data_IF_686287900849
#
_entry.id   IF_686287900849
#
_cell.length_a   1.000
_cell.length_b   1.000
_cell.length_c   1.000
_cell.angle_alpha   90.00
_cell.angle_beta   90.00
_cell.angle_gamma   90.00
#
_symmetry.space_group_name_H-M   'P 1'
#
loop_
_entity.id
_entity.type
_entity.pdbx_description
1 polymer ?
#
# COMPACT_ATOMS: atom_id res chain seq x y z
N UNK A 1 9.94 26.67 3.14
CA UNK A 1 9.00 26.60 2.11
C UNK A 1 8.62 25.47 1.88
N UNK A 2 7.28 25.32 1.67
CA UNK A 2 6.93 23.76 1.43
C UNK A 2 6.76 23.80 -0.34
N UNK A 3 7.12 22.69 -0.94
CA UNK A 3 7.15 22.37 -2.43
C UNK A 3 5.92 21.67 -2.08
N UNK A 4 4.84 21.54 -3.16
CA UNK A 4 3.46 20.48 -2.89
C UNK A 4 4.37 18.89 -3.49
N UNK A 5 3.95 17.99 -2.89
CA UNK A 5 3.99 17.01 -3.30
C UNK A 5 3.42 16.20 -4.32
N UNK A 6 4.45 15.18 -4.90
CA UNK A 6 4.38 14.87 -6.36
C UNK A 6 3.38 13.88 -6.47
N UNK A 7 2.83 14.35 -7.71
CA UNK A 7 1.35 12.90 -7.70
C UNK A 7 1.79 11.62 -7.28
N UNK A 8 3.13 11.05 -7.51
CA UNK A 8 3.72 10.02 -7.37
C UNK A 8 3.92 9.69 -5.52
N UNK A 9 4.21 10.78 -4.94
CA UNK A 9 4.02 10.97 -3.61
C UNK A 9 2.75 10.68 -2.64
N UNK A 10 1.96 11.56 -3.15
CA UNK A 10 0.21 11.78 -2.68
C UNK A 10 0.02 10.45 -2.85
N UNK A 11 0.34 9.89 -3.97
CA UNK A 11 -0.96 8.09 -4.30
C UNK A 11 -0.30 7.42 -3.77
N UNK A 12 1.29 7.48 -3.52
CA UNK A 12 1.82 6.44 -2.34
C UNK A 12 1.49 7.08 -0.81
N UNK A 13 1.70 7.68 -0.85
CA UNK A 13 1.05 7.79 0.68
C UNK A 13 -0.37 7.00 1.38
N UNK A 14 -1.14 7.52 0.12
CA UNK A 14 -2.78 7.39 0.35
C UNK A 14 -2.80 6.00 0.15
N UNK A 15 -2.26 5.08 -0.83
CA UNK A 15 -2.30 3.53 -1.02
C UNK A 15 -1.73 2.73 0.11
N UNK A 16 -0.49 2.78 0.49
CA UNK A 16 -0.08 2.30 1.69
C UNK A 16 -0.78 2.58 2.99
N UNK A 17 -1.20 4.11 3.15
CA UNK A 17 -2.17 3.98 4.15
C UNK A 17 -3.31 3.30 4.50
N UNK A 18 -4.31 3.17 3.35
CA UNK A 18 -5.20 2.27 3.27
C UNK A 18 -4.79 1.01 3.33
N UNK A 19 -3.64 0.22 2.64
CA UNK A 19 -2.96 -0.89 2.98
C UNK A 19 -3.02 -1.40 4.47
N UNK A 20 -1.88 -0.52 4.85
CA UNK A 20 -2.17 -0.68 6.68
C UNK A 20 -3.02 -0.16 7.69
N UNK A 21 -4.36 0.43 7.17
CA UNK A 21 -5.65 0.54 7.72
C UNK A 21 -6.22 -0.84 7.91
N UNK A 22 -6.47 -1.33 6.27
CA UNK A 22 -7.05 -2.30 6.04
C UNK A 22 -6.70 -3.43 7.18
N UNK A 23 -5.41 -4.06 6.93
CA UNK A 23 -4.43 -4.91 7.77
C UNK A 23 -4.95 -4.96 9.51
N UNK A 24 -4.65 -3.47 9.81
CA UNK A 24 -5.00 -3.40 11.05
C UNK A 24 -6.36 -3.48 11.05
N UNK A 25 -7.58 -3.43 10.30
CA UNK A 25 -8.44 -3.55 10.79
C UNK A 25 -9.40 -5.10 10.33
N UNK A 26 -7.97 -5.37 9.83
CA UNK A 26 -8.29 -7.39 9.55
C UNK A 26 -7.69 -8.22 10.74
N UNK A 27 -7.37 -7.57 11.80
CA UNK A 27 -6.60 -8.33 12.73
C UNK A 27 -5.45 -8.42 12.78
N UNK A 28 -4.86 -7.22 11.78
CA UNK A 28 -3.18 -7.34 11.86
C UNK A 28 -2.77 -8.53 11.06
N UNK A 29 -3.13 -9.26 10.72
CA UNK A 29 -3.01 -10.49 9.70
C UNK A 29 -3.50 -10.90 8.25
N UNK A 30 -3.24 -10.39 7.36
CA UNK A 30 -3.82 -11.01 6.07
C UNK A 30 -3.17 -11.51 5.05
N UNK A 31 -4.06 -11.80 3.94
CA UNK A 31 -3.21 -12.09 2.61
C UNK A 31 -3.22 -10.90 1.74
N UNK A 32 -2.12 -10.76 0.97
CA UNK A 32 -1.64 -9.31 0.37
C UNK A 32 -2.77 -9.19 -0.35
N UNK A 33 -3.67 -10.67 -1.49
CA UNK A 33 -4.24 -10.19 -2.48
C UNK A 33 -5.81 -9.50 -1.79
N UNK A 34 -6.19 -9.93 -0.62
CA UNK A 34 -6.78 -9.65 0.35
C UNK A 34 -7.45 -7.95 0.24
N UNK A 35 -5.57 -7.64 0.69
CA UNK A 35 -5.20 -6.48 1.22
C UNK A 35 -5.95 -6.03 -0.32
N UNK A 36 -5.23 -6.03 -0.97
CA UNK A 36 -4.97 -5.47 -2.47
C UNK A 36 -6.07 -5.25 -3.17
N UNK A 37 -6.95 -6.54 -2.80
CA UNK A 37 -8.70 -6.60 -3.70
C UNK A 37 -9.28 -5.05 -3.04
N UNK A 38 -8.98 -4.91 -1.17
CA UNK A 38 -9.71 -4.27 -0.42
C UNK A 38 -9.69 -2.75 -0.47
N UNK A 39 -8.18 -2.07 -1.04
CA UNK A 39 -7.74 -1.15 -1.41
C UNK A 39 -8.65 0.20 -2.30
N UNK A 40 -9.47 -0.44 -3.24
CA UNK A 40 -10.29 0.34 -4.26
C UNK A 40 -12.01 0.49 -3.47
N UNK A 41 -11.99 -0.29 -2.85
CA UNK A 41 -13.24 0.00 -1.60
C UNK A 41 -13.03 1.29 -0.87
N UNK A 42 -11.55 1.29 -0.04
CA UNK A 42 -11.28 2.66 0.91
C UNK A 42 -10.87 3.51 0.41
N UNK A 43 -10.50 3.49 -1.05
CA UNK A 43 -9.64 5.00 -1.69
C UNK A 43 -10.11 5.17 -3.28
N UNK A 44 -10.68 6.45 -2.99
CA UNK A 44 -11.30 6.46 -4.67
C UNK A 44 -9.48 6.44 -5.23
N UNK A 45 -9.81 5.64 -6.57
CA UNK A 45 -8.46 5.63 -7.44
C UNK A 45 -8.57 6.59 -8.45
N UNK A 46 -7.80 7.81 -9.28
CA UNK A 46 -8.45 8.07 -10.50
C UNK A 46 -7.84 7.59 -11.41
N UNK A 47 -8.15 7.69 -12.99
CA UNK A 47 -7.43 7.26 -14.18
C UNK A 47 -5.98 6.83 -13.95
N UNK A 48 -5.07 8.20 -13.60
CA UNK A 48 -3.80 8.24 -13.52
C UNK A 48 -3.37 7.00 -12.64
N UNK A 49 -4.11 6.85 -11.38
CA UNK A 49 -3.37 5.57 -10.64
C UNK A 49 -4.31 4.37 -10.93
N UNK A 50 -5.02 4.30 -11.53
CA UNK A 50 -5.49 2.91 -12.37
C UNK A 50 -4.45 2.68 -13.47
N UNK A 51 -4.16 3.33 -13.88
CA UNK A 51 -3.11 3.66 -15.34
C UNK A 51 -2.34 2.19 -15.42
N UNK A 52 -1.96 1.11 -16.22
CA UNK A 52 -1.12 0.21 -16.13
C UNK A 52 0.36 0.80 -16.43
N UNK A 53 1.05 0.14 -16.12
CA UNK A 53 2.61 0.21 -15.97
C UNK A 53 3.14 -0.82 -17.12
N UNK A 54 3.42 -0.05 -18.46
CA UNK A 54 3.83 -0.82 -19.17
C UNK A 54 5.32 -2.03 -18.64
N UNK A 55 6.15 -1.87 -18.29
CA UNK A 55 7.09 -2.08 -17.27
C UNK A 55 6.56 -3.45 -16.55
N UNK A 56 5.54 -3.51 -16.24
CA UNK A 56 4.92 -4.66 -15.04
C UNK A 56 4.13 -5.15 -15.53
N UNK A 57 3.44 -4.11 -16.17
CA UNK A 57 1.44 -4.76 -16.48
C UNK A 57 0.60 -4.97 -15.20
N UNK A 58 1.09 -3.74 -14.07
CA UNK A 58 0.25 -3.62 -13.42
C UNK A 58 -0.34 -2.19 -13.29
N UNK A 59 -1.42 -2.26 -12.90
CA UNK A 59 -1.48 -0.67 -12.03
C UNK A 59 -1.15 -0.14 -11.05
N UNK A 60 -0.79 1.05 -11.79
CA UNK A 60 0.21 2.46 -10.74
C UNK A 60 0.24 2.28 -9.56
N UNK A 61 -1.27 1.93 -8.76
CA UNK A 61 -1.59 2.03 -7.32
C UNK A 61 -1.07 1.11 -6.86
N UNK A 62 -1.02 -0.53 -7.51
CA UNK A 62 -0.36 -1.65 -7.02
C UNK A 62 0.85 -2.05 -7.05
N UNK A 63 1.72 -1.26 -8.00
CA UNK A 63 2.93 -1.02 -8.39
C UNK A 63 3.22 -0.21 -6.91
N UNK A 64 2.69 0.65 -6.92
CA UNK A 64 3.36 1.70 -5.18
C UNK A 64 3.15 0.57 -4.01
N UNK A 65 1.72 0.13 -4.10
CA UNK A 65 1.80 -0.38 -2.96
C UNK A 65 2.82 -1.72 -2.29
N UNK A 66 3.26 -1.90 -4.02
CA UNK A 66 4.90 -3.21 -3.55
C UNK A 66 6.08 -2.16 -3.03
N UNK A 67 5.91 -1.43 -4.03
CA UNK A 67 6.82 -0.82 -3.42
C UNK A 67 7.26 -0.10 -2.30
N UNK A 68 6.46 0.84 -1.70
CA UNK A 68 6.70 1.07 -0.71
C UNK A 68 5.89 0.29 0.72
N UNK A 69 5.71 -0.97 0.03
CA UNK A 69 5.33 -2.01 1.82
C UNK A 69 7.14 -2.60 1.69
N UNK A 70 7.98 -2.80 0.74
CA UNK A 70 9.30 -2.93 1.00
C UNK A 70 9.71 -1.94 2.06
N UNK A 71 9.84 -0.76 2.04
CA UNK A 71 9.92 0.36 2.98
C UNK A 71 9.45 0.06 4.42
N UNK A 72 8.54 -0.60 4.20
CA UNK A 72 7.64 -0.54 5.64
C UNK A 72 8.40 -1.75 6.41
N UNK A 73 8.54 -2.78 6.01
CA UNK A 73 9.56 -3.89 6.25
C UNK A 73 10.44 -3.84 6.49
N UNK A 74 11.11 -2.87 5.47
CA UNK A 74 12.76 -2.20 6.19
C UNK A 74 12.79 -1.43 7.80
N UNK A 75 11.63 -0.75 8.14
CA UNK A 75 11.35 0.00 8.98
C UNK A 75 11.12 -0.81 9.75
N UNK A 76 10.43 -1.96 9.52
CA UNK A 76 10.43 -2.85 11.09
C UNK A 76 8.84 -2.79 11.31
N UNK A 77 7.51 -1.70 10.69
CA UNK A 77 6.55 -1.92 10.44
C UNK A 77 5.70 -3.18 10.23
N UNK A 78 6.19 -3.95 9.09
CA UNK A 78 5.77 -4.81 8.67
C UNK A 78 5.76 -6.11 8.25
N UNK A 79 5.73 -7.23 8.24
CA UNK A 79 6.16 -8.48 8.06
C UNK A 79 5.13 -9.54 6.92
N UNK A 80 6.23 -9.79 5.97
CA UNK A 80 5.55 -10.74 4.75
C UNK A 80 6.39 -12.10 4.67
N UNK A 81 5.05 -12.75 4.55
CA UNK A 81 5.64 -14.31 5.00
C UNK A 81 4.43 -15.42 3.75
N UNK A 82 5.16 -15.62 3.16
CA UNK A 82 4.44 -16.56 1.46
C UNK A 82 2.67 -16.13 1.53
N UNK A 83 2.97 -14.86 1.07
CA UNK A 83 1.70 -14.03 0.56
C UNK A 83 0.63 -13.21 2.06
N UNK A 84 1.31 -13.51 2.79
CA UNK A 84 0.92 -12.93 4.20
C UNK A 84 1.25 -12.01 4.86
N UNK A 85 0.77 -10.80 4.69
CA UNK A 85 1.62 -9.48 5.46
C UNK A 85 0.80 -9.75 7.23
N UNK A 86 1.58 -9.05 8.04
CA UNK A 86 1.44 -8.82 9.37
C UNK A 86 2.09 -7.36 9.78
N UNK A 87 1.14 -6.85 10.87
CA UNK A 87 1.71 -5.49 10.85
C UNK A 87 2.46 -6.06 12.02
N UNK A 88 3.31 -5.30 12.62
CA UNK A 88 3.89 -5.68 14.00
C UNK A 88 3.39 -4.49 14.81
N UNK A 89 4.07 -4.42 15.77
CA UNK A 89 3.06 -3.24 16.78
C UNK A 89 3.61 -1.92 17.02
N UNK A 90 4.98 -1.93 15.91
CA UNK A 90 5.27 -0.61 15.23
C UNK A 90 4.55 -0.24 14.65
N UNK A 91 4.11 -0.89 13.62
CA UNK A 91 2.97 -0.08 12.62
C UNK A 91 2.06 -0.35 12.92
N UNK A 92 1.76 -0.28 13.96
CA UNK A 92 0.01 -0.07 14.59
C UNK A 92 -0.18 1.05 15.52
N UNK A 93 1.10 2.34 15.61
CA UNK A 93 0.73 3.36 15.86
C UNK A 93 0.25 4.32 15.00
#
# INVERSE_FOLDING_TARGET
MNKPLSKSNVLASKVIFAAMTILRDGGGQMKAADIFDAIPQKLTLDDWAQEVIESNGLARWRTYVHFFSVDAVKAGYLLKTKGIWQITSSGVQ
#
